data_IF_252459417788
#
_entry.id   IF_252459417788
#
_cell.length_a   1.000
_cell.length_b   1.000
_cell.length_c   1.000
_cell.angle_alpha   90.00
_cell.angle_beta   90.00
_cell.angle_gamma   90.00
#
_symmetry.space_group_name_H-M   'P 1'
#
loop_
_entity.id
_entity.type
_entity.pdbx_description
1 polymer ?
#
# COMPACT_ATOMS: atom_id res chain seq x y z
N UNK A 1 23.51 11.97 -8.21
CA UNK A 1 22.24 12.92 -8.30
C UNK A 1 23.38 14.24 -8.99
N UNK A 2 23.28 14.16 -10.44
CA UNK A 2 23.83 15.79 -11.65
C UNK A 2 22.43 16.41 -11.76
N UNK A 3 21.45 16.75 -11.12
CA UNK A 3 21.37 17.76 -11.00
C UNK A 3 20.55 18.43 -10.34
N UNK A 4 21.37 19.87 -9.90
CA UNK A 4 22.12 20.28 -8.86
C UNK A 4 20.92 20.79 -8.22
N UNK A 5 19.55 20.07 -7.36
CA UNK A 5 18.91 20.86 -6.47
C UNK A 5 18.71 19.72 -5.62
N UNK A 6 18.80 19.54 -4.50
CA UNK A 6 18.95 18.79 -3.35
C UNK A 6 17.48 18.32 -3.44
N UNK A 7 17.11 17.42 -3.03
CA UNK A 7 16.17 16.42 -3.03
C UNK A 7 15.68 16.27 -1.43
N UNK A 8 14.72 16.74 -1.18
CA UNK A 8 14.16 16.66 0.11
C UNK A 8 13.44 15.17 0.92
N UNK A 9 13.83 14.28 1.51
CA UNK A 9 13.40 12.91 2.19
C UNK A 9 13.14 12.99 3.57
N UNK A 10 11.68 12.67 3.53
CA UNK A 10 11.11 12.55 4.61
C UNK A 10 11.07 10.72 5.03
N UNK A 11 11.81 10.12 5.93
CA UNK A 11 12.09 8.97 6.40
C UNK A 11 10.42 7.97 6.37
N UNK A 12 9.65 8.74 7.35
CA UNK A 12 8.14 8.32 8.04
C UNK A 12 7.48 9.53 7.56
N UNK A 13 6.40 9.08 7.42
CA UNK A 13 5.00 10.26 7.88
C UNK A 13 3.56 9.26 7.58
N UNK A 14 2.73 10.15 8.10
CA UNK A 14 1.44 9.74 8.52
C UNK A 14 0.54 9.78 7.52
N UNK A 15 0.16 8.95 6.53
CA UNK A 15 -0.50 8.87 5.11
C UNK A 15 -1.63 8.69 5.44
N UNK A 16 -2.64 9.84 5.46
CA UNK A 16 -4.09 9.20 5.35
C UNK A 16 -4.90 9.18 3.78
N UNK A 17 -5.40 8.26 3.39
CA UNK A 17 -6.29 8.14 2.21
C UNK A 17 -7.63 8.21 2.03
N UNK A 18 -7.77 8.89 1.59
CA UNK A 18 -9.22 9.63 0.72
C UNK A 18 -9.87 8.25 -0.04
N UNK A 19 -11.17 7.99 -0.17
CA UNK A 19 -11.81 7.68 -0.99
C UNK A 19 -12.01 7.82 -2.57
N UNK A 20 -12.35 9.40 -2.94
CA UNK A 20 -12.45 10.09 -3.90
C UNK A 20 -14.32 9.41 -3.63
N UNK A 21 -14.42 10.09 -5.49
CA UNK A 21 -13.74 10.65 -6.54
C UNK A 21 -13.47 12.14 -6.69
N UNK A 22 -13.88 12.82 -5.59
CA UNK A 22 -13.47 14.09 -5.31
C UNK A 22 -12.33 13.99 -4.42
N UNK A 23 -11.78 15.15 -4.26
CA UNK A 23 -10.35 15.71 -3.72
C UNK A 23 -10.94 16.32 -2.06
N UNK A 24 -10.42 16.09 -1.24
CA UNK A 24 -10.77 16.66 -0.02
C UNK A 24 -11.31 18.52 -0.01
N UNK A 25 -12.22 18.53 0.81
CA UNK A 25 -12.85 19.72 1.25
C UNK A 25 -11.64 20.41 1.54
N UNK A 26 -11.72 21.92 2.24
CA UNK A 26 -10.80 22.23 3.13
C UNK A 26 -10.77 22.06 4.78
N UNK A 27 -12.13 22.26 5.22
CA UNK A 27 -12.49 21.30 6.01
C UNK A 27 -12.48 20.10 6.69
N UNK A 28 -11.83 19.36 5.21
CA UNK A 28 -11.62 17.61 5.58
C UNK A 28 -9.63 18.00 5.60
N UNK A 29 -9.56 18.75 4.73
CA UNK A 29 -8.24 19.10 4.79
C UNK A 29 -7.75 18.99 6.59
N UNK A 30 -8.27 20.36 6.55
CA UNK A 30 -7.80 20.66 8.07
C UNK A 30 -7.80 19.65 9.17
N UNK A 31 -9.43 18.65 9.09
CA UNK A 31 -9.35 17.56 10.18
C UNK A 31 -8.20 16.93 9.87
N UNK A 32 -8.19 16.15 8.99
CA UNK A 32 -6.94 15.14 8.56
C UNK A 32 -5.68 16.05 9.29
N UNK A 33 -5.23 16.85 9.25
CA UNK A 33 -3.60 17.74 9.82
C UNK A 33 -4.13 17.42 11.16
N UNK A 34 -5.20 17.46 12.01
CA UNK A 34 -5.63 18.12 13.30
C UNK A 34 -5.38 16.24 13.65
N UNK A 35 -5.66 15.84 13.00
CA UNK A 35 -5.08 13.79 13.24
C UNK A 35 -3.48 13.62 13.27
N UNK A 36 -3.07 14.63 12.92
CA UNK A 36 -1.37 14.07 12.42
C UNK A 36 -0.95 13.73 11.22
N UNK A 37 -2.04 14.01 10.29
CA UNK A 37 -1.73 13.18 8.85
C UNK A 37 -0.97 14.27 8.36
N UNK A 38 0.73 13.65 7.62
CA UNK A 38 1.15 14.23 6.97
C UNK A 38 1.68 14.57 5.46
N UNK A 39 0.83 13.53 4.96
CA UNK A 39 0.08 13.37 3.61
C UNK A 39 -0.67 12.41 3.27
N UNK A 40 -1.57 13.07 2.19
CA UNK A 40 -2.56 12.75 1.42
C UNK A 40 -2.62 11.68 0.17
N UNK A 41 -3.12 10.64 0.36
CA UNK A 41 -3.33 10.02 -1.51
C UNK A 41 -4.35 9.18 -1.17
N UNK A 42 -5.46 8.71 -2.52
CA UNK A 42 -6.31 7.78 -2.68
C UNK A 42 -6.20 6.79 -3.03
N UNK A 43 -5.03 5.74 -2.94
CA UNK A 43 -5.23 4.75 -3.03
C UNK A 43 -4.13 3.78 -2.23
N UNK A 44 -3.22 4.31 -1.40
CA UNK A 44 -2.08 3.70 -1.13
C UNK A 44 -2.80 2.33 -0.03
N UNK A 45 -4.27 2.79 0.80
CA UNK A 45 -4.46 2.08 2.15
C UNK A 45 -5.31 0.30 1.63
N UNK A 46 -5.76 0.69 0.51
CA UNK A 46 -6.19 -1.11 0.10
C UNK A 46 -4.75 -1.78 -0.46
N UNK A 47 -3.75 -1.03 -0.83
CA UNK A 47 -2.88 -2.04 -1.56
C UNK A 47 -1.98 -2.45 -0.13
N UNK A 48 -2.00 -1.43 0.98
CA UNK A 48 -1.22 -2.01 2.18
C UNK A 48 -2.10 -2.81 2.57
N UNK A 49 -2.98 -3.25 2.71
CA UNK A 49 -4.69 -4.12 3.69
C UNK A 49 -4.04 -5.69 2.93
N UNK A 50 -3.88 -5.58 1.16
CA UNK A 50 -4.03 -6.17 0.62
C UNK A 50 -2.18 -7.19 0.79
N UNK A 51 -1.43 -6.15 0.51
CA UNK A 51 0.41 -6.83 0.37
C UNK A 51 0.33 -7.06 1.92
N UNK A 52 -0.70 -6.98 3.15
CA UNK A 52 -0.76 -7.27 4.82
C UNK A 52 -0.78 -9.05 4.17
N UNK A 53 -2.44 -8.90 3.92
CA UNK A 53 -3.43 -10.08 3.85
C UNK A 53 -2.32 -11.09 3.04
N UNK A 54 -1.32 -11.14 1.80
CA UNK A 54 -0.39 -11.60 0.78
C UNK A 54 0.58 -11.52 1.53
N UNK A 55 0.96 -11.25 2.85
CA UNK A 55 2.33 -11.62 3.56
C UNK A 55 3.32 -10.99 3.00
N UNK A 56 3.28 -10.07 2.48
CA UNK A 56 4.26 -9.06 1.98
C UNK A 56 4.79 -7.93 2.55
N UNK A 57 6.36 -7.39 2.43
CA UNK A 57 6.40 -6.26 2.98
C UNK A 57 6.38 -5.18 2.02
N UNK A 58 5.39 -4.11 2.52
CA UNK A 58 4.99 -2.97 1.75
C UNK A 58 5.73 -1.55 2.36
N UNK A 59 5.55 -0.80 1.37
CA UNK A 59 6.57 -0.07 1.48
C UNK A 59 6.44 1.34 0.35
N UNK A 60 5.84 2.92 1.21
CA UNK A 60 5.27 3.47 -0.08
C UNK A 60 6.53 4.61 0.03
N UNK A 61 6.29 4.75 -2.11
CA UNK A 61 7.19 5.66 -2.21
C UNK A 61 5.94 7.04 -2.14
N UNK A 62 5.96 8.41 -1.58
CA UNK A 62 5.14 9.04 -1.50
C UNK A 62 6.18 10.36 -2.26
N UNK A 63 5.49 10.66 -3.57
CA UNK A 63 6.04 12.11 -4.54
C UNK A 63 4.90 12.92 -4.13
N UNK A 64 5.18 13.77 -3.57
CA UNK A 64 4.38 14.82 -3.38
C UNK A 64 4.51 15.85 -4.48
N UNK A 65 3.40 16.44 -5.05
CA UNK A 65 3.65 17.82 -6.42
C UNK A 65 2.99 18.58 -5.78
N UNK A 66 1.96 19.12 -4.13
CA UNK A 66 1.71 20.15 -3.97
C UNK A 66 1.17 19.97 -2.54
N UNK A 67 0.51 20.98 -2.14
CA UNK A 67 0.88 21.32 -0.49
C UNK A 67 -1.59 21.03 -1.21
N UNK A 68 -1.78 20.22 0.02
CA UNK A 68 -3.46 20.50 -0.20
C UNK A 68 -3.98 21.52 -0.01
N UNK A 69 -5.40 21.38 0.07
CA UNK A 69 -6.18 22.62 -0.12
C UNK A 69 -6.19 23.58 1.42
N UNK A 70 -5.59 23.41 2.29
CA UNK A 70 -5.53 23.75 3.13
C UNK A 70 -4.75 24.91 3.27
N UNK A 71 -3.64 25.24 2.82
CA UNK A 71 -2.62 26.29 2.35
C UNK A 71 -3.19 27.18 1.20
N UNK A 72 -3.25 28.58 1.78
CA UNK A 72 -3.81 29.56 1.27
C UNK A 72 -2.61 31.00 0.79
N UNK A 73 -1.79 30.76 1.13
CA UNK A 73 -0.43 31.36 0.15
C UNK A 73 -0.09 31.27 -0.89
N UNK A 74 -0.43 30.16 -1.59
CA UNK A 74 -0.43 29.73 -2.84
C UNK A 74 -1.11 30.15 -3.72
N UNK A 75 -0.84 30.65 -5.37
CA UNK A 75 -2.25 30.58 -5.86
C UNK A 75 -1.91 29.35 -6.41
N UNK A 76 -3.32 28.99 -6.72
CA UNK A 76 -4.05 27.72 -7.36
C UNK A 76 -3.21 27.18 -8.47
N UNK A 77 -2.51 26.04 -7.78
CA UNK A 77 -1.54 25.56 -8.83
C UNK A 77 -1.87 25.12 -9.96
N UNK A 78 -1.13 25.65 -11.13
CA UNK A 78 -1.74 25.45 -12.41
C UNK A 78 -1.30 24.12 -13.06
N UNK A 79 -2.56 23.35 -13.85
CA UNK A 79 -2.33 22.23 -14.63
C UNK A 79 -0.68 21.76 -14.91
N UNK A 80 -0.42 22.55 -15.47
CA UNK A 80 1.05 22.59 -15.94
C UNK A 80 1.97 22.14 -15.16
N UNK A 81 1.63 23.39 -13.63
CA UNK A 81 2.82 23.06 -12.91
C UNK A 81 2.79 21.68 -12.26
N UNK A 82 1.78 21.51 -12.17
CA UNK A 82 1.27 19.64 -11.49
C UNK A 82 2.16 18.60 -12.31
N UNK A 83 1.52 19.00 -13.78
CA UNK A 83 2.30 17.96 -14.89
C UNK A 83 4.01 17.72 -14.99
N UNK A 84 4.40 19.39 -14.84
CA UNK A 84 5.81 19.41 -14.33
C UNK A 84 6.48 18.86 -13.65
N UNK A 85 5.87 18.84 -12.27
CA UNK A 85 6.46 18.45 -11.11
C UNK A 85 6.12 16.94 -11.58
N UNK A 86 5.03 15.71 -11.55
CA UNK A 86 4.82 14.48 -11.66
C UNK A 86 6.29 13.74 -12.70
N UNK A 87 6.33 14.63 -14.15
CA UNK A 87 7.45 14.37 -14.95
C UNK A 87 8.96 14.25 -13.71
N UNK A 88 9.16 15.06 -13.51
CA UNK A 88 10.22 14.95 -12.85
C UNK A 88 10.35 14.41 -11.23
N UNK A 89 9.03 13.70 -10.98
CA UNK A 89 8.98 13.06 -9.64
C UNK A 89 9.02 11.39 -10.31
N UNK A 90 8.32 11.01 -11.07
CA UNK A 90 8.51 9.76 -11.77
C UNK A 90 9.98 9.45 -12.48
N UNK A 91 10.38 10.35 -12.81
CA UNK A 91 12.17 10.52 -13.57
C UNK A 91 13.10 9.67 -12.47
N UNK A 92 12.46 10.53 -10.68
CA UNK A 92 13.23 10.48 -9.79
C UNK A 92 12.97 9.13 -9.38
N UNK A 93 11.57 8.76 -9.20
CA UNK A 93 11.28 7.61 -8.65
C UNK A 93 11.59 6.33 -9.54
N UNK A 94 11.76 6.03 -10.89
CA UNK A 94 11.96 4.84 -11.25
C UNK A 94 13.74 4.63 -11.44
N UNK A 95 14.36 5.86 -10.80
CA UNK A 95 15.79 5.67 -10.07
C UNK A 95 15.78 4.84 -8.74
N UNK A 96 14.67 5.79 -8.17
CA UNK A 96 14.76 4.95 -6.39
C UNK A 96 14.32 3.51 -6.61
N UNK A 97 13.91 2.95 -7.74
CA UNK A 97 12.89 2.22 -7.26
C UNK A 97 13.78 0.74 -8.07
N UNK A 98 15.07 1.47 -9.73
CA UNK A 98 15.76 0.57 -9.79
C UNK A 98 17.05 0.44 -8.88
N UNK A 99 17.86 1.20 -7.61
CA UNK A 99 18.57 1.16 -7.14
C UNK A 99 17.87 -0.21 -5.96
N UNK A 100 16.38 0.64 -5.31
CA UNK A 100 16.09 -0.33 -4.27
C UNK A 100 15.65 -1.72 -4.71
N UNK A 101 15.67 -2.06 -5.71
CA UNK A 101 15.39 -3.52 -6.76
C UNK A 101 16.90 -4.21 -5.88
N UNK A 102 17.82 -3.27 -6.65
CA UNK A 102 19.51 -3.73 -7.00
C UNK A 102 19.59 -3.83 -5.10
N UNK A 103 19.48 -3.00 -4.34
CA UNK A 103 19.89 -3.49 -2.95
C UNK A 103 18.79 -4.96 -2.12
N UNK A 104 17.90 -4.51 -2.23
CA UNK A 104 17.25 -5.55 -2.56
C UNK A 104 17.62 -7.31 -2.52
N UNK A 105 18.13 -7.32 -4.10
CA UNK A 105 18.37 -8.44 -4.74
C UNK A 105 19.44 -8.89 -3.54
N UNK A 106 20.72 -8.48 -3.27
CA UNK A 106 21.61 -8.20 -2.09
C UNK A 106 21.53 -8.74 -0.89
N UNK A 107 20.23 -7.83 -0.54
CA UNK A 107 19.75 -7.67 1.16
C UNK A 107 19.92 -9.44 1.67
N UNK A 108 19.85 -9.69 3.12
CA UNK A 108 19.64 -11.00 3.68
C UNK A 108 18.37 -11.37 3.45
N UNK A 109 17.75 -12.47 3.42
CA UNK A 109 16.57 -13.23 3.67
C UNK A 109 15.59 -11.95 4.89
N UNK A 110 14.57 -11.82 4.33
CA UNK A 110 13.78 -10.29 5.68
C UNK A 110 13.11 -11.23 7.13
N UNK A 111 13.41 -10.60 7.53
CA UNK A 111 13.33 -11.41 9.24
C UNK A 111 11.92 -10.70 10.19
N UNK A 112 11.13 -9.96 9.30
CA UNK A 112 10.18 -9.54 9.61
C UNK A 112 9.05 -9.92 9.96
N UNK A 113 8.07 -9.58 11.08
CA UNK A 113 6.49 -9.63 10.92
C UNK A 113 5.81 -10.23 10.17
N UNK A 114 5.73 -9.64 9.30
CA UNK A 114 5.06 -9.20 7.64
C UNK A 114 4.60 -11.15 7.03
N UNK A 115 6.00 -11.77 6.97
CA UNK A 115 6.23 -13.37 6.65
C UNK A 115 5.04 -13.80 7.61
N UNK A 116 4.33 -13.54 8.71
CA UNK A 116 3.53 -14.12 9.41
C UNK A 116 2.36 -13.76 9.63
N UNK A 117 1.88 -12.51 9.24
CA UNK A 117 0.82 -11.59 9.56
C UNK A 117 -0.68 -12.41 9.56
N UNK A 118 -0.83 -13.12 8.92
CA UNK A 118 -1.90 -14.05 8.65
C UNK A 118 -2.00 -15.39 9.79
N UNK A 119 -0.91 -15.76 10.24
CA UNK A 119 -1.08 -16.74 11.30
C UNK A 119 -2.14 -17.40 11.98
N UNK A 120 -2.48 -15.67 13.01
CA UNK A 120 -3.32 -15.53 13.61
C UNK A 120 -4.57 -15.18 13.42
N UNK A 121 -4.32 -14.72 12.08
CA UNK A 121 -5.77 -13.92 11.57
C UNK A 121 -7.43 -14.69 11.52
N UNK A 122 -7.29 -16.04 10.80
CA UNK A 122 -8.21 -16.83 10.63
C UNK A 122 -8.66 -17.72 11.24
N UNK A 123 -10.38 -16.93 11.66
CA UNK A 123 -10.91 -17.02 13.05
C UNK A 123 -12.19 -18.41 12.61
N UNK A 124 -11.96 -18.78 10.93
CA UNK A 124 -13.11 -19.84 10.44
C UNK A 124 -12.48 -20.65 10.73
N UNK A 125 -13.45 -21.67 11.91
CA UNK A 125 -12.82 -23.20 11.79
C UNK A 125 -12.49 -24.14 10.05
N UNK A 126 -11.60 -24.98 10.37
CA UNK A 126 -11.28 -25.33 9.44
C UNK A 126 -12.12 -26.18 8.46
N UNK A 127 -12.73 -27.02 8.98
CA UNK A 127 -14.00 -27.52 8.82
C UNK A 127 -15.30 -26.48 8.26
N UNK A 128 -15.22 -25.24 8.43
CA UNK A 128 -16.04 -24.63 7.93
C UNK A 128 -15.93 -24.25 6.67
N UNK A 129 -14.47 -24.45 6.20
CA UNK A 129 -14.11 -23.74 5.07
C UNK A 129 -14.44 -24.99 3.72
N UNK A 130 -15.30 -24.07 2.89
CA UNK A 130 -16.04 -25.37 2.00
C UNK A 130 -14.56 -25.62 0.56
N UNK A 131 -14.62 -26.93 -0.20
CA UNK A 131 -13.49 -26.79 -0.78
C UNK A 131 -13.14 -25.50 -1.98
N UNK A 132 -14.65 -25.38 -2.46
CA UNK A 132 -14.74 -23.97 -3.23
C UNK A 132 -13.89 -23.09 -2.72
N UNK A 133 -13.99 -22.29 -1.42
CA UNK A 133 -13.78 -21.31 -0.59
C UNK A 133 -12.27 -21.95 -0.22
N UNK A 134 -11.45 -23.06 0.13
CA UNK A 134 -10.15 -23.13 -0.41
C UNK A 134 -9.34 -22.35 -0.98
N UNK A 135 -10.21 -23.25 -2.31
CA UNK A 135 -9.09 -23.27 -4.00
C UNK A 135 -9.27 -21.80 -4.24
N UNK A 136 -10.13 -21.22 -3.83
CA UNK A 136 -10.26 -19.28 -3.89
C UNK A 136 -8.79 -18.76 -3.39
N UNK A 137 -8.59 -19.43 -2.17
CA UNK A 137 -7.91 -18.51 -1.08
C UNK A 137 -6.43 -19.53 -0.40
N UNK A 138 -6.24 -20.04 -1.37
CA UNK A 138 -4.92 -21.12 -1.29
C UNK A 138 -4.10 -20.29 -1.09
N UNK A 139 -3.34 -19.83 -1.57
CA UNK A 139 -2.44 -19.24 -2.08
C UNK A 139 -1.89 -18.06 -0.73
N UNK A 140 -3.20 -17.67 0.35
CA UNK A 140 -3.39 -16.85 0.98
C UNK A 140 -3.02 -17.81 2.55
N UNK A 141 -4.07 -18.56 2.10
CA UNK A 141 -4.05 -19.62 3.63
C UNK A 141 -3.78 -20.90 3.77
N UNK A 142 -3.18 -21.38 2.62
CA UNK A 142 -2.40 -23.01 2.12
C UNK A 142 -1.84 -23.15 3.34
N UNK A 143 -0.42 -21.63 3.52
CA UNK A 143 0.32 -22.31 4.22
C UNK A 143 0.07 -22.51 5.93
N UNK A 144 -1.86 -22.43 6.24
CA UNK A 144 -1.58 -22.31 7.79
C UNK A 144 -3.00 -23.18 7.86
N UNK A 145 -3.69 -23.88 6.81
CA UNK A 145 -4.82 -24.53 6.72
C UNK A 145 -4.41 -25.44 5.64
N UNK A 146 -4.85 -26.69 6.34
CA UNK A 146 -5.02 -28.00 5.30
C UNK A 146 -6.62 -27.90 4.16
N UNK A 147 -6.20 -28.21 3.16
CA UNK A 147 -7.25 -28.63 2.27
C UNK A 147 -8.31 -29.66 2.88
N UNK A 148 -9.94 -29.15 2.80
CA UNK A 148 -10.83 -29.52 3.38
C UNK A 148 -10.60 -31.02 3.08
N UNK A 149 -10.66 -32.03 3.58
CA UNK A 149 -11.25 -33.30 2.88
C UNK A 149 -12.19 -33.40 2.39
N UNK A 150 -12.01 -33.72 0.84
CA UNK A 150 -13.41 -33.73 0.45
C UNK A 150 -14.04 -34.89 0.67
N UNK A 151 -15.70 -34.52 1.50
CA UNK A 151 -16.56 -35.47 1.22
C UNK A 151 -17.10 -36.07 0.08
N UNK A 152 -16.07 -37.44 0.26
CA UNK A 152 -16.31 -38.38 -0.69
C UNK A 152 -17.97 -38.59 -1.47
N UNK A 153 -17.75 -38.32 -2.70
CA UNK A 153 -18.64 -38.56 -3.21
C UNK A 153 -19.88 -39.63 -2.65
N UNK A 154 -20.80 -40.10 -2.13
CA UNK A 154 -21.61 -40.77 -2.00
C UNK A 154 -22.68 -41.24 -3.02
N UNK A 155 -21.80 -42.32 -3.55
CA UNK A 155 -22.60 -42.87 -4.57
C UNK A 155 -23.75 -43.26 -4.44
N UNK A 156 -24.80 -42.59 -4.60
CA UNK A 156 -26.19 -43.27 -4.57
C UNK A 156 -26.31 -44.84 -4.85
N UNK A 157 -26.86 -45.54 -4.55
CA UNK A 157 -27.53 -46.92 -5.00
C UNK A 157 -28.80 -46.69 -4.93
#
# INVERSE_FOLDING_TARGET
FRSGRPVTVHPSATHVVMEGPAFSTRAESLVYRSLGADIIGMTNLPEAKLAREAELCYATLALCTDYDCWRQDEEAVSVDQVIAVLHRNVALAQRIIREAARLLAAAPPRRCACASAVKHAIMTAPERISPAAYARLELIIGRYIRPPVGTGQQSGS
#
